data_IF_780135487421
#
_entry.id   IF_780135487421
#
_cell.length_a   1.000
_cell.length_b   1.000
_cell.length_c   1.000
_cell.angle_alpha   90.00
_cell.angle_beta   90.00
_cell.angle_gamma   90.00
#
_symmetry.space_group_name_H-M   'P 1'
#
loop_
_entity.id
_entity.type
_entity.pdbx_description
1 polymer ?
#
# COMPACT_ATOMS: atom_id res chain seq x y z
N UNK A 1 -16.20 7.39 9.37
CA UNK A 1 -16.49 6.28 9.68
C UNK A 1 -17.09 5.75 10.73
N UNK A 2 -16.49 6.22 12.23
CA UNK A 2 -17.02 5.57 12.94
C UNK A 2 -18.42 5.98 14.15
N UNK A 3 -19.12 6.73 13.06
CA UNK A 3 -20.55 7.16 13.49
C UNK A 3 -21.74 6.49 12.95
N UNK A 4 -21.40 5.31 12.47
CA UNK A 4 -22.33 4.57 11.41
C UNK A 4 -22.03 2.79 12.24
N UNK A 5 -23.09 3.09 13.23
CA UNK A 5 -23.11 1.75 13.99
C UNK A 5 -23.86 0.80 12.72
N UNK A 6 -22.78 0.03 11.50
CA UNK A 6 -23.32 -0.79 10.93
C UNK A 6 -22.07 -1.76 10.54
N UNK A 7 -22.54 -3.15 10.92
CA UNK A 7 -21.48 -4.07 10.96
C UNK A 7 -20.36 -3.91 10.02
N UNK A 8 -19.27 -5.34 9.90
CA UNK A 8 -18.36 -5.67 8.81
C UNK A 8 -19.11 -5.59 7.27
N UNK A 9 -18.70 -4.85 6.50
CA UNK A 9 -19.85 -4.91 5.32
C UNK A 9 -19.17 -5.71 4.24
N UNK A 10 -18.21 -6.72 4.61
CA UNK A 10 -17.46 -7.60 4.33
C UNK A 10 -17.09 -8.45 5.37
N UNK A 11 -17.34 -10.07 5.21
CA UNK A 11 -16.90 -10.81 7.11
C UNK A 11 -15.39 -11.45 6.46
N UNK A 12 -15.37 -11.82 4.93
CA UNK A 12 -14.03 -12.53 4.55
C UNK A 12 -13.11 -11.41 4.05
N UNK A 13 -11.59 -12.45 4.06
CA UNK A 13 -10.23 -11.95 3.45
C UNK A 13 -9.95 -13.29 2.72
N UNK A 14 -9.60 -13.34 1.98
CA UNK A 14 -9.03 -12.39 0.70
C UNK A 14 -10.11 -11.65 -0.02
N UNK A 15 -11.15 -12.77 -0.16
CA UNK A 15 -12.39 -12.55 -1.00
C UNK A 15 -13.16 -11.52 -0.29
N UNK A 16 -14.37 -11.14 -1.37
CA UNK A 16 -15.92 -10.34 -0.58
C UNK A 16 -16.44 -11.31 -1.23
N UNK A 17 -17.69 -11.86 0.06
CA UNK A 17 -18.40 -12.65 0.20
C UNK A 17 -18.37 -13.67 -0.72
N UNK A 18 -17.21 -14.47 -0.61
CA UNK A 18 -16.78 -15.72 -1.16
C UNK A 18 -16.54 -15.39 -2.82
N UNK A 19 -16.79 -14.43 -3.43
CA UNK A 19 -16.19 -14.03 -4.93
C UNK A 19 -14.82 -12.84 -4.60
N UNK A 20 -13.70 -13.02 -6.23
CA UNK A 20 -12.59 -11.74 -5.82
C UNK A 20 -12.94 -10.87 -6.80
N UNK A 21 -14.21 -10.73 -7.65
CA UNK A 21 -15.06 -9.75 -7.94
C UNK A 21 -16.18 -9.87 -7.36
N UNK A 22 -16.81 -8.91 -6.16
CA UNK A 22 -18.01 -9.15 -5.80
C UNK A 22 -19.46 -8.35 -6.72
N UNK A 23 -20.31 -9.49 -6.52
CA UNK A 23 -21.47 -9.22 -7.68
C UNK A 23 -22.23 -8.47 -6.69
N UNK A 24 -22.64 -7.34 -7.20
CA UNK A 24 -23.10 -5.65 -6.58
C UNK A 24 -24.42 -5.75 -7.10
N UNK A 25 -24.56 -6.82 -7.88
CA UNK A 25 -26.38 -6.38 -9.20
C UNK A 25 -27.57 -6.33 -7.31
N UNK A 26 -28.78 -5.69 -7.80
CA UNK A 26 -29.62 -5.64 -6.74
C UNK A 26 -30.27 -6.98 -6.23
N UNK A 27 -30.35 -7.89 -6.88
CA UNK A 27 -30.11 -9.08 -6.59
C UNK A 27 -29.10 -9.91 -5.54
N UNK A 28 -27.78 -9.79 -5.87
CA UNK A 28 -27.21 -9.80 -5.19
C UNK A 28 -27.08 -9.50 -3.41
N UNK A 29 -27.32 -8.11 -4.02
CA UNK A 29 -27.17 -7.28 -3.18
C UNK A 29 -28.49 -7.57 -1.48
N UNK A 30 -29.24 -7.69 -2.13
CA UNK A 30 -31.05 -8.24 -1.79
C UNK A 30 -30.75 -9.69 -0.73
N UNK A 31 -29.95 -10.20 -1.53
CA UNK A 31 -29.64 -11.75 -0.83
C UNK A 31 -28.73 -11.68 0.23
N UNK A 32 -27.55 -10.99 -0.31
CA UNK A 32 -26.78 -10.60 0.67
C UNK A 32 -27.13 -10.13 2.49
N UNK A 33 -28.14 -8.90 1.88
CA UNK A 33 -29.01 -8.26 2.70
C UNK A 33 -29.83 -9.06 3.78
N UNK A 34 -30.66 -10.00 2.88
CA UNK A 34 -31.24 -11.03 3.44
C UNK A 34 -30.85 -11.77 4.45
N UNK A 35 -29.57 -12.27 4.07
CA UNK A 35 -28.88 -13.29 5.12
C UNK A 35 -28.07 -12.59 5.87
N UNK A 36 -27.84 -11.14 6.19
CA UNK A 36 -27.56 -10.31 7.37
C UNK A 36 -28.23 -10.03 8.10
N UNK A 37 -29.84 -9.59 7.52
CA UNK A 37 -31.18 -9.44 8.38
C UNK A 37 -31.22 -10.88 9.14
N UNK A 38 -31.26 -11.80 8.76
CA UNK A 38 -31.28 -13.45 9.49
C UNK A 38 -30.52 -13.10 10.89
N UNK A 39 -29.05 -12.57 10.80
CA UNK A 39 -28.53 -12.57 11.69
C UNK A 39 -28.28 -11.58 12.12
N UNK A 40 -29.09 -10.17 12.30
CA UNK A 40 -29.06 -9.05 13.22
C UNK A 40 -27.77 -8.19 12.73
N UNK A 41 -27.13 -8.27 11.50
CA UNK A 41 -26.34 -7.85 10.95
C UNK A 41 -26.77 -6.83 10.18
N UNK A 42 -26.51 -5.41 10.04
CA UNK A 42 -26.90 -4.05 9.83
C UNK A 42 -26.82 -3.97 7.79
N UNK A 43 -27.28 -3.63 7.12
CA UNK A 43 -27.57 -3.98 5.46
C UNK A 43 -26.16 -2.99 5.21
N UNK A 44 -25.93 -4.01 4.22
CA UNK A 44 -24.25 -3.50 3.24
C UNK A 44 -25.07 -2.76 2.08
N UNK A 45 -23.92 -1.53 1.80
CA UNK A 45 -24.18 -1.55 0.50
C UNK A 45 -23.34 -1.57 -0.84
N UNK A 46 -24.07 -1.77 -2.30
CA UNK A 46 -22.66 -2.09 -3.44
C UNK A 46 -21.56 -0.93 -3.12
N UNK A 47 -21.61 0.35 -2.50
CA UNK A 47 -20.52 1.39 -2.12
C UNK A 47 -19.67 0.65 -1.63
N UNK A 48 -19.90 0.32 -0.32
CA UNK A 48 -19.15 0.04 0.78
C UNK A 48 -18.20 -1.34 0.46
N UNK A 49 -18.83 -2.22 -0.36
CA UNK A 49 -18.49 -3.73 -0.30
C UNK A 49 -17.38 -2.68 -1.87
N UNK A 50 -16.87 -1.76 -2.73
CA UNK A 50 -16.54 -1.47 -3.50
C UNK A 50 -15.36 -1.01 -2.87
N UNK A 51 -15.73 0.06 -1.94
CA UNK A 51 -14.72 0.39 -1.20
C UNK A 51 -14.11 -0.09 -0.40
N UNK A 52 -14.64 -1.39 0.05
CA UNK A 52 -13.21 -2.06 0.96
C UNK A 52 -12.41 -2.67 -0.48
N UNK A 53 -13.09 -2.96 -0.96
CA UNK A 53 -12.23 -4.04 -2.42
C UNK A 53 -11.26 -2.70 -3.19
N UNK A 54 -11.46 -1.22 -3.35
CA UNK A 54 -10.22 -0.35 -3.49
C UNK A 54 -9.49 -0.19 -2.67
N UNK A 55 -9.72 -0.42 -1.26
CA UNK A 55 -8.96 -0.38 0.01
C UNK A 55 -7.75 -1.32 -0.13
N UNK A 56 -8.55 -2.28 -0.50
CA UNK A 56 -7.48 -4.23 -0.48
C UNK A 56 -6.54 -3.82 -1.62
N UNK A 57 -6.99 -3.43 -2.90
CA UNK A 57 -6.14 -2.92 -4.19
C UNK A 57 -5.38 -2.20 -3.89
N UNK A 58 -5.31 -0.73 -3.26
CA UNK A 58 -4.41 0.12 -2.57
C UNK A 58 -3.64 -0.48 -2.49
N UNK A 59 -3.73 -1.20 -1.03
CA UNK A 59 -3.13 -1.66 -0.18
C UNK A 59 -1.54 -2.72 -1.30
N UNK A 60 -2.41 -3.52 -2.01
CA UNK A 60 -1.46 -4.39 -2.97
C UNK A 60 -0.26 -3.55 -4.09
N UNK A 61 -1.43 -2.66 -4.12
CA UNK A 61 -0.14 -1.39 -5.36
C UNK A 61 1.30 -1.10 -4.29
N UNK A 62 0.63 -0.50 -3.16
CA UNK A 62 1.52 -0.31 -2.14
C UNK A 62 2.47 -1.04 -1.96
N UNK A 63 2.11 -2.42 -1.14
CA UNK A 63 2.93 -3.56 -1.22
C UNK A 63 4.20 -3.75 -2.28
N UNK A 64 3.26 -3.62 -3.81
CA UNK A 64 4.40 -4.19 -4.70
C UNK A 64 5.46 -2.67 -5.11
N UNK A 65 4.95 -1.80 -4.58
CA UNK A 65 5.89 -0.59 -5.09
C UNK A 65 7.04 -0.28 -3.31
N UNK A 66 6.79 -1.12 -2.30
CA UNK A 66 7.60 -1.12 -1.58
C UNK A 66 8.45 -2.70 -1.72
N UNK A 67 8.20 -3.64 -2.07
CA UNK A 67 8.96 -4.24 -2.90
C UNK A 67 9.61 -4.05 -4.22
N UNK A 68 9.55 -2.98 -4.35
CA UNK A 68 10.13 -2.86 -6.21
C UNK A 68 11.23 -2.09 -5.77
N UNK A 69 10.77 -1.04 -4.99
CA UNK A 69 12.10 0.09 -4.10
C UNK A 69 12.89 -0.56 -3.92
N UNK A 70 12.51 -1.80 -2.12
CA UNK A 70 13.56 -2.40 -1.98
C UNK A 70 14.45 -3.02 -2.86
N UNK A 71 14.13 -4.07 -3.69
CA UNK A 71 14.69 -4.64 -4.78
C UNK A 71 15.65 -3.32 -5.66
N UNK A 72 15.45 -2.14 -6.16
CA UNK A 72 16.00 -0.92 -6.22
C UNK A 72 16.94 -0.37 -5.54
N UNK A 73 16.66 -0.43 -4.23
CA UNK A 73 17.98 -0.17 -3.17
C UNK A 73 18.80 -1.24 -3.14
N UNK A 74 18.45 -2.78 -3.08
CA UNK A 74 19.26 -3.47 -3.45
C UNK A 74 20.40 -3.78 -4.10
N UNK A 75 20.13 -3.18 -5.06
CA UNK A 75 21.07 -3.33 -6.72
C UNK A 75 21.80 -1.76 -6.51
N UNK A 76 21.51 -0.99 -6.36
CA UNK A 76 22.07 0.62 -6.76
C UNK A 76 22.76 1.05 -5.61
N UNK A 77 22.60 0.43 -4.34
CA UNK A 77 23.65 1.32 -3.08
C UNK A 77 24.04 0.08 -2.25
N UNK A 78 24.41 -0.97 -2.74
CA UNK A 78 25.16 -2.23 -1.62
C UNK A 78 26.22 -1.29 -0.50
N UNK A 79 26.74 -0.44 -0.17
CA UNK A 79 27.69 0.19 0.25
C UNK A 79 26.65 0.83 1.67
N UNK A 80 25.60 1.24 1.58
CA UNK A 80 24.62 1.55 2.27
C UNK A 80 24.06 0.27 3.45
N UNK A 81 25.03 0.02 4.42
CA UNK A 81 23.93 -1.05 5.40
C UNK A 81 22.72 -0.96 6.09
N UNK A 82 22.50 0.61 6.83
CA UNK A 82 21.25 0.98 6.86
C UNK A 82 20.25 1.46 5.91
N UNK A 83 20.66 1.47 4.68
CA UNK A 83 19.32 1.49 4.04
C UNK A 83 18.75 0.10 3.49
N UNK A 84 19.73 -0.67 3.56
CA UNK A 84 19.16 -2.13 3.45
C UNK A 84 18.70 -3.01 4.23
N UNK A 85 19.27 -2.40 5.60
CA UNK A 85 18.24 -3.11 7.04
C UNK A 85 16.65 -2.51 6.73
N UNK A 86 16.71 -1.28 6.91
CA UNK A 86 15.63 -0.59 6.68
C UNK A 86 14.62 -1.04 5.80
N UNK A 87 15.41 -0.90 4.47
CA UNK A 87 14.09 -1.82 3.61
C UNK A 87 13.56 -3.13 4.19
N UNK A 88 14.50 -4.12 5.03
CA UNK A 88 14.06 -5.23 5.42
C UNK A 88 12.66 -4.48 6.46
N UNK A 89 13.44 -4.27 7.38
CA UNK A 89 12.23 -3.93 8.34
C UNK A 89 11.16 -2.97 7.62
N UNK A 90 11.04 -2.68 6.62
CA UNK A 90 10.27 -2.17 5.30
C UNK A 90 8.93 -2.95 5.31
N UNK A 91 9.63 -4.15 4.53
CA UNK A 91 8.71 -5.40 4.78
C UNK A 91 7.85 -6.45 5.39
N UNK A 92 8.63 -6.19 6.80
CA UNK A 92 8.38 -6.65 7.42
C UNK A 92 6.81 -5.65 8.11
N UNK A 93 7.44 -4.48 7.89
CA UNK A 93 6.35 -3.68 9.04
C UNK A 93 5.09 -3.93 7.69
N UNK A 94 4.94 -3.67 6.17
CA UNK A 94 3.79 -4.27 5.63
C UNK A 94 3.46 -5.07 5.63
N UNK A 95 4.22 -6.20 6.18
CA UNK A 95 3.76 -7.72 6.63
C UNK A 95 2.44 -7.68 7.60
N UNK A 96 3.31 -6.86 8.88
CA UNK A 96 2.57 -6.92 9.90
C UNK A 96 1.66 -5.64 9.72
N UNK A 97 1.46 -4.57 8.97
CA UNK A 97 -0.16 -3.93 8.14
C UNK A 97 -0.92 -4.93 7.58
N UNK A 98 -0.77 -5.72 6.71
CA UNK A 98 -1.72 -6.77 5.95
C UNK A 98 -1.98 -7.78 7.00
N UNK A 99 -1.54 -8.21 8.27
CA UNK A 99 -1.61 -9.10 9.94
C UNK A 99 -3.11 -7.98 10.41
N UNK A 100 -2.43 -6.85 10.41
CA UNK A 100 -3.53 -6.24 11.35
C UNK A 100 -4.66 -5.61 10.32
N UNK A 101 -4.76 -5.46 8.96
CA UNK A 101 -5.87 -5.20 8.09
C UNK A 101 -6.73 -6.12 8.26
N UNK A 102 -6.05 -8.05 8.37
CA UNK A 102 -7.29 -8.72 8.42
C UNK A 102 -7.25 -8.90 10.30
N UNK A 103 -6.92 -8.47 10.70
CA UNK A 103 -7.15 -8.76 12.67
C UNK A 103 -8.46 -8.07 12.66
N UNK A 104 -8.55 -6.78 12.31
CA UNK A 104 -9.31 -5.88 12.37
C UNK A 104 -11.14 -6.07 12.08
N UNK A 105 -10.98 -7.39 10.44
CA UNK A 105 -11.68 -8.09 10.13
C UNK A 105 -12.34 -8.84 11.09
N UNK A 106 -11.15 -9.42 11.83
CA UNK A 106 -11.76 -10.71 12.73
C UNK A 106 -12.32 -10.60 13.96
N UNK A 107 -11.85 -8.94 14.46
CA UNK A 107 -12.18 -8.71 15.42
C UNK A 107 -13.57 -7.85 15.76
N UNK A 108 -14.16 -7.99 14.63
CA UNK A 108 -15.17 -7.18 14.26
C UNK A 108 -15.08 -5.90 14.80
N UNK A 109 -14.41 -5.11 13.48
CA UNK A 109 -13.93 -3.13 13.58
C UNK A 109 -13.90 -3.27 15.45
N UNK A 110 -13.15 -3.98 16.45
CA UNK A 110 -11.95 -3.19 17.53
C UNK A 110 -11.62 -1.98 16.72
N UNK A 111 -12.25 -0.77 17.71
CA UNK A 111 -11.93 0.44 16.88
C UNK A 111 -10.11 1.09 17.77
N UNK A 112 -9.91 0.26 18.47
CA UNK A 112 -8.21 0.21 18.66
C UNK A 112 -7.78 -0.28 17.75
N UNK A 113 -8.46 -1.26 17.51
CA UNK A 113 -7.16 -2.51 16.00
C UNK A 113 -6.87 -1.44 14.71
N UNK A 114 -8.55 -0.60 14.35
CA UNK A 114 -8.28 -0.01 13.52
C UNK A 114 -7.76 1.22 13.24
N UNK A 115 -7.86 1.56 14.47
CA UNK A 115 -6.76 3.09 14.44
C UNK A 115 -5.68 2.60 14.02
N UNK A 116 -4.96 1.99 14.88
CA UNK A 116 -3.36 1.30 14.80
C UNK A 116 -3.45 0.77 13.68
N UNK A 117 -3.78 0.19 12.93
CA UNK A 117 -3.83 -0.10 11.81
C UNK A 117 -3.56 1.18 10.25
N UNK A 118 -4.69 2.38 10.52
CA UNK A 118 -4.89 3.48 9.97
C UNK A 118 -3.64 4.01 10.19
N UNK A 119 -3.52 4.20 11.27
CA UNK A 119 -2.60 5.06 11.71
C UNK A 119 -0.87 5.18 11.37
N UNK A 120 -0.63 3.39 11.64
CA UNK A 120 0.27 2.62 11.40
C UNK A 120 0.79 2.78 9.67
N UNK A 121 -0.12 2.78 9.26
CA UNK A 121 0.06 2.83 7.54
C UNK A 121 0.09 4.33 7.04
N UNK A 122 -0.28 4.86 7.63
CA UNK A 122 -0.25 6.67 7.74
C UNK A 122 1.77 6.63 7.39
N UNK A 123 2.29 6.38 8.73
CA UNK A 123 3.02 6.38 9.12
C UNK A 123 4.28 6.14 7.81
N UNK A 124 4.39 4.80 7.82
CA UNK A 124 4.27 3.68 6.91
C UNK A 124 4.96 4.62 5.13
N UNK A 125 3.76 4.95 4.96
CA UNK A 125 3.22 5.47 3.76
C UNK A 125 4.36 6.99 3.78
N UNK A 126 4.15 7.49 4.31
CA UNK A 126 5.12 9.28 4.84
C UNK A 126 6.63 8.54 4.35
N UNK A 127 6.99 7.91 5.51
CA UNK A 127 8.35 7.44 5.23
C UNK A 127 9.20 6.85 4.19
N UNK A 128 8.31 6.00 3.71
CA UNK A 128 7.94 5.48 2.72
C UNK A 128 8.35 6.52 0.97
N UNK A 129 7.69 7.34 0.95
CA UNK A 129 7.54 8.46 0.25
C UNK A 129 8.42 9.58 0.25
N UNK A 130 9.01 9.83 1.63
CA UNK A 130 10.04 10.38 2.16
C UNK A 130 11.72 10.17 1.34
N UNK A 131 11.20 9.11 1.37
CA UNK A 131 13.04 7.94 1.53
C UNK A 131 13.10 7.83 -0.23
N UNK A 132 11.93 7.36 -0.83
CA UNK A 132 11.67 7.23 -2.26
C UNK A 132 12.32 8.80 -2.95
N UNK A 133 11.64 9.53 -2.51
CA UNK A 133 11.68 10.60 -2.73
C UNK A 133 13.42 11.68 -2.47
N UNK A 134 13.68 10.85 -1.55
CA UNK A 134 15.66 10.99 -1.51
C UNK A 134 16.29 10.35 -2.18
N UNK A 135 15.83 8.87 -2.26
CA UNK A 135 16.75 8.00 -3.20
C UNK A 135 17.22 8.35 -4.31
N UNK A 136 15.65 8.86 -5.01
CA UNK A 136 15.09 9.60 -6.35
C UNK A 136 16.44 10.77 -6.48
N UNK A 137 16.50 12.07 -5.44
CA UNK A 137 16.86 13.01 -5.73
C UNK A 137 18.74 12.92 -5.93
N UNK A 138 18.83 11.82 -5.00
CA UNK A 138 20.45 11.57 -4.89
C UNK A 138 21.03 11.14 -6.24
N UNK A 139 20.02 9.98 -6.74
CA UNK A 139 20.34 8.73 -8.18
C UNK A 139 20.34 9.80 -9.24
N UNK A 140 19.71 10.75 -9.24
CA UNK A 140 19.56 12.21 -10.34
C UNK A 140 20.45 12.88 -10.11
N UNK A 141 21.22 13.70 -9.27
CA UNK A 141 22.11 14.22 -8.71
C UNK A 141 23.48 13.41 -9.11
N UNK A 142 23.60 12.03 -9.77
CA UNK A 142 24.78 11.33 -9.45
C UNK A 142 24.44 11.38 -11.02
N UNK A 143 23.57 10.94 -11.77
CA UNK A 143 23.24 11.06 -13.56
C UNK A 143 23.87 12.52 -13.83
N UNK A 144 23.60 13.54 -13.18
CA UNK A 144 24.02 15.25 -13.85
C UNK A 144 25.60 15.16 -13.88
N UNK A 145 25.98 14.48 -12.79
CA UNK A 145 27.51 15.34 -12.44
C UNK A 145 28.70 14.19 -13.61
N UNK A 146 28.14 12.87 -13.98
CA UNK A 146 28.75 12.19 -15.27
C UNK A 146 28.86 12.36 -16.17
N UNK A 147 28.17 13.84 -16.41
CA UNK A 147 28.72 14.13 -17.97
C UNK A 147 30.08 13.77 -18.06
N UNK A 148 31.20 13.45 -18.51
CA UNK A 148 32.31 13.85 -18.94
C UNK A 148 33.04 15.35 -19.45
N UNK A 149 33.92 15.65 -18.82
CA UNK A 149 34.68 17.51 -19.52
C UNK A 149 34.40 17.24 -21.19
N UNK A 150 34.27 18.26 -21.68
CA UNK A 150 34.07 18.38 -23.24
C UNK A 150 35.64 18.49 -23.41
N UNK A 151 36.04 17.66 -24.29
CA UNK A 151 37.09 17.25 -24.44
C UNK A 151 37.61 18.80 -25.33
N UNK A 152 39.08 19.53 -24.62
CA UNK A 152 39.58 20.83 -25.34
C UNK A 152 39.41 20.90 -26.40
N UNK A 153 39.16 21.87 -27.36
CA UNK A 153 39.00 21.63 -28.81
C UNK A 153 40.47 22.32 -28.51
N UNK A 154 41.33 21.02 -29.95
CA UNK A 154 42.57 21.73 -30.36
C UNK A 154 42.49 22.98 -31.54
N UNK A 155 42.81 23.82 -31.41
CA UNK A 155 42.68 24.89 -32.17
C UNK A 155 43.34 24.64 -33.42
N UNK A 156 43.31 24.62 -34.95
CA UNK A 156 44.27 24.24 -36.06
C UNK A 156 45.38 25.57 -36.01
N UNK A 157 46.76 24.97 -35.48
CA UNK A 157 47.61 26.13 -36.14
C UNK A 157 47.64 26.60 -37.41
N UNK A 158 47.50 27.94 -37.86
CA UNK A 158 47.92 28.45 -39.04
C UNK A 158 49.44 28.04 -39.65
N UNK A 159 49.35 27.51 -40.74
CA UNK A 159 50.84 27.70 -41.48
C UNK A 159 51.84 28.71 -42.15
#
# INVERSE_FOLDING_TARGET
MRHQHRDLSILDFPTANGAWIPDTSAAALAKINAWRDARGLSDVTAFQIWLQMAHRFLALVIAIAVIAFSFRVRRGAPRFVALNQLSIWWVALVTCQIALGAWTIWSNKAADIATAHVAGGAIMLSFGVSISAICWRILHQQTGRAAPPAAPRSQPSPA
#
